data_IF_916428269435
#
_entry.id   IF_916428269435
#
_cell.length_a   1.000
_cell.length_b   1.000
_cell.length_c   1.000
_cell.angle_alpha   90.00
_cell.angle_beta   90.00
_cell.angle_gamma   90.00
#
_symmetry.space_group_name_H-M   'P 1'
#
loop_
_entity.id
_entity.type
_entity.pdbx_description
1 polymer ?
#
# COMPACT_ATOMS: atom_id res chain seq x y z
N UNK A 1 -39.82 44.48 51.78
CA UNK A 1 -39.34 44.06 50.54
C UNK A 1 -37.66 43.90 50.41
N UNK A 2 -37.19 43.03 50.24
CA UNK A 2 -35.86 42.35 50.52
C UNK A 2 -35.26 41.75 49.16
N UNK A 3 -34.36 42.72 48.39
CA UNK A 3 -33.47 42.01 47.18
C UNK A 3 -32.87 40.87 47.16
N UNK A 4 -33.11 39.66 47.10
CA UNK A 4 -31.73 38.74 47.70
C UNK A 4 -30.90 39.08 45.70
N UNK A 5 -30.11 39.14 45.88
CA UNK A 5 -28.66 39.01 45.18
C UNK A 5 -28.20 37.77 44.80
N UNK A 6 -27.99 37.00 43.73
CA UNK A 6 -27.59 35.86 43.38
C UNK A 6 -26.06 35.87 43.20
N UNK A 7 -25.61 35.31 43.48
CA UNK A 7 -24.31 35.28 42.81
C UNK A 7 -23.37 33.99 41.94
N UNK A 8 -23.55 34.53 40.89
CA UNK A 8 -23.36 33.16 39.75
C UNK A 8 -21.93 32.58 39.30
N UNK A 9 -21.18 31.51 39.58
CA UNK A 9 -20.29 31.23 39.78
C UNK A 9 -19.87 30.47 38.84
N UNK A 10 -18.87 30.93 38.07
CA UNK A 10 -18.66 30.81 36.37
C UNK A 10 -17.51 28.93 36.95
N UNK A 11 -17.97 28.28 36.21
CA UNK A 11 -17.15 27.19 36.28
C UNK A 11 -16.39 26.83 34.87
N UNK A 12 -15.02 27.23 35.05
CA UNK A 12 -14.05 27.37 33.82
C UNK A 12 -13.45 25.73 33.48
N UNK A 13 -14.19 24.85 32.57
CA UNK A 13 -14.26 23.88 32.08
C UNK A 13 -13.06 23.97 31.15
N UNK A 14 -11.94 23.22 31.28
CA UNK A 14 -10.13 22.95 30.43
C UNK A 14 -10.37 22.02 29.72
N UNK A 15 -11.03 22.05 28.57
CA UNK A 15 -11.40 21.16 27.53
C UNK A 15 -9.45 20.88 26.60
N UNK A 16 -9.49 19.24 27.23
CA UNK A 16 -8.25 18.61 26.89
C UNK A 16 -8.27 18.40 25.37
N UNK A 17 -7.70 19.15 24.47
CA UNK A 17 -7.96 18.52 23.37
C UNK A 17 -6.99 17.18 23.00
N UNK A 18 -8.10 16.06 22.65
CA UNK A 18 -7.40 15.29 22.17
C UNK A 18 -6.12 14.97 21.22
N UNK A 19 -4.81 14.47 21.76
CA UNK A 19 -3.87 14.45 21.00
C UNK A 19 -3.91 13.22 19.89
N UNK A 20 -4.26 13.72 18.23
CA UNK A 20 -4.49 12.84 17.42
C UNK A 20 -2.87 11.99 17.19
N UNK A 21 -3.86 10.46 17.29
CA UNK A 21 -2.78 9.69 17.04
C UNK A 21 -2.20 9.88 15.85
N UNK A 22 -0.97 9.72 15.21
CA UNK A 22 -0.11 9.54 13.99
C UNK A 22 -0.52 8.60 13.95
N UNK A 23 -1.15 7.91 12.66
CA UNK A 23 -1.12 6.96 12.07
C UNK A 23 0.04 6.51 11.59
N UNK A 24 0.51 4.78 12.44
CA UNK A 24 1.53 4.55 12.07
C UNK A 24 1.83 3.72 10.96
N UNK A 25 3.24 4.73 10.04
CA UNK A 25 3.74 4.06 9.52
C UNK A 25 3.17 2.36 8.57
N UNK A 26 2.80 2.07 7.77
CA UNK A 26 2.37 0.88 7.13
C UNK A 26 3.86 0.19 6.82
N UNK A 27 4.38 -1.39 8.04
CA UNK A 27 5.93 -1.34 7.49
C UNK A 27 5.90 -2.60 6.57
N UNK A 28 4.57 -3.64 6.35
CA UNK A 28 4.96 -4.58 5.46
C UNK A 28 3.60 -5.09 4.74
N UNK A 29 3.54 -5.82 3.90
CA UNK A 29 2.51 -6.08 2.84
C UNK A 29 2.69 -7.11 2.63
N UNK A 30 1.08 -7.60 3.59
CA UNK A 30 0.18 -9.36 3.32
C UNK A 30 0.53 -9.78 1.82
N UNK A 31 1.03 -9.88 1.49
CA UNK A 31 1.17 -10.87 -0.10
C UNK A 31 0.13 -12.03 -0.58
N UNK A 32 -0.28 -12.88 0.48
CA UNK A 32 -1.14 -14.34 0.53
C UNK A 32 -1.29 -14.52 1.57
N UNK A 33 -2.68 -15.12 2.06
CA UNK A 33 -3.22 -15.86 3.74
C UNK A 33 -4.38 -16.59 3.47
N UNK A 34 -3.83 -17.40 3.50
CA UNK A 34 -4.52 -19.08 4.09
C UNK A 34 -4.69 -19.78 5.10
N UNK A 35 -6.45 -20.40 5.04
CA UNK A 35 -6.03 -20.87 6.58
C UNK A 35 -7.31 -19.88 7.85
N UNK A 36 -6.89 -20.44 9.03
CA UNK A 36 -7.83 -19.53 10.31
C UNK A 36 -5.93 -18.92 10.55
N UNK A 37 -6.84 -17.30 10.37
CA UNK A 37 -6.04 -16.64 11.63
C UNK A 37 -6.52 -15.29 12.03
N UNK A 38 -6.08 -14.95 12.83
CA UNK A 38 -6.56 -13.76 13.98
C UNK A 38 -5.64 -12.43 14.46
N UNK A 39 -5.73 -11.82 14.58
CA UNK A 39 -6.95 -11.26 13.31
C UNK A 39 -6.65 -11.66 11.79
N UNK A 40 -8.30 -11.46 11.09
CA UNK A 40 -7.79 -11.85 9.15
C UNK A 40 -6.65 -10.48 9.49
N UNK A 41 -5.97 -11.32 8.38
CA UNK A 41 -5.13 -11.30 7.29
C UNK A 41 -5.36 -10.55 5.99
N UNK A 42 -5.92 -9.84 5.46
CA UNK A 42 -6.35 -9.87 4.14
C UNK A 42 -5.55 -9.68 3.06
N UNK A 43 -5.03 -10.63 1.84
CA UNK A 43 -4.04 -10.18 0.96
C UNK A 43 -4.56 -9.12 0.53
N UNK A 44 -2.81 -8.75 0.05
CA UNK A 44 -2.72 -7.32 -1.17
C UNK A 44 -2.98 -6.23 0.72
N UNK A 45 -3.17 -6.15 1.39
CA UNK A 45 -3.24 -5.12 3.04
C UNK A 45 -1.93 -5.02 3.31
N UNK A 46 -1.65 -3.49 3.80
CA UNK A 46 -0.77 -3.15 4.54
C UNK A 46 -0.75 -3.34 6.17
N UNK A 47 0.17 -4.01 6.83
CA UNK A 47 0.26 -4.14 8.11
C UNK A 47 1.32 -3.43 8.36
N UNK A 48 0.60 -2.57 10.02
CA UNK A 48 1.95 -1.68 10.45
C UNK A 48 3.13 -2.28 11.56
N UNK A 49 3.56 -1.70 12.03
CA UNK A 49 4.45 -1.91 13.04
C UNK A 49 3.65 -2.45 14.17
N UNK A 50 3.99 -3.17 14.84
CA UNK A 50 3.18 -4.00 15.69
C UNK A 50 2.16 -5.17 15.79
N UNK A 51 2.01 -4.94 14.44
CA UNK A 51 0.72 -6.10 13.88
C UNK A 51 1.13 -7.68 14.54
N UNK A 52 0.03 -8.16 15.19
CA UNK A 52 -0.04 -9.46 15.53
C UNK A 52 -0.78 -10.48 14.86
N UNK A 53 -0.49 -11.56 14.09
CA UNK A 53 -1.29 -12.61 14.17
C UNK A 53 -0.99 -13.85 14.09
N UNK A 54 -1.97 -14.64 14.46
CA UNK A 54 -2.11 -16.02 15.45
C UNK A 54 -2.75 -16.80 13.96
N UNK A 55 -2.02 -17.71 13.72
CA UNK A 55 -2.18 -18.61 12.78
C UNK A 55 -2.19 -19.85 13.38
N UNK A 56 -3.62 -20.52 13.09
CA UNK A 56 -3.94 -21.93 13.18
C UNK A 56 -2.87 -22.59 12.74
N UNK A 57 -2.87 -24.03 12.97
CA UNK A 57 -1.43 -25.27 12.99
C UNK A 57 -0.93 -25.06 11.07
N UNK A 58 -1.88 -25.11 10.53
CA UNK A 58 -1.89 -25.70 9.37
C UNK A 58 -2.16 -23.82 8.57
N UNK A 59 -2.20 -22.96 8.76
CA UNK A 59 -2.71 -21.78 8.57
C UNK A 59 -1.39 -20.47 7.87
N UNK A 60 -1.21 -20.73 7.07
CA UNK A 60 -0.29 -19.74 6.26
C UNK A 60 -0.47 -18.16 5.59
N UNK A 61 0.79 -17.66 6.17
CA UNK A 61 0.85 -16.08 5.97
C UNK A 61 2.11 -15.59 5.22
N UNK A 62 2.12 -15.22 4.09
CA UNK A 62 3.30 -15.00 3.30
C UNK A 62 2.91 -13.02 3.26
N UNK A 63 4.31 -12.19 3.57
CA UNK A 63 4.45 -11.26 3.70
C UNK A 63 5.42 -10.47 2.96
N UNK A 64 5.72 -9.49 2.72
CA UNK A 64 6.98 -8.79 2.09
C UNK A 64 7.06 -7.65 3.03
N UNK A 65 8.44 -7.81 3.95
CA UNK A 65 8.57 -6.68 5.11
C UNK A 65 9.62 -5.83 4.35
N UNK A 66 9.09 -4.33 4.51
CA UNK A 66 9.67 -2.95 3.19
C UNK A 66 11.19 -2.44 3.80
N UNK A 67 11.47 -2.85 5.28
CA UNK A 67 12.70 -2.37 6.26
C UNK A 67 13.82 -3.41 5.50
N UNK A 68 13.55 -4.88 5.38
CA UNK A 68 14.33 -5.66 5.19
C UNK A 68 14.47 -6.35 4.05
N UNK A 69 13.32 -5.84 2.77
CA UNK A 69 12.99 -6.29 1.82
C UNK A 69 12.93 -7.94 1.49
N UNK A 70 12.52 -8.61 2.31
CA UNK A 70 12.36 -9.70 2.26
C UNK A 70 11.11 -10.18 2.24
N UNK A 71 10.94 -11.48 1.76
CA UNK A 71 9.69 -12.28 1.41
C UNK A 71 9.57 -13.42 2.68
N UNK A 72 8.93 -13.06 3.83
CA UNK A 72 8.74 -14.01 4.63
C UNK A 72 7.49 -15.05 4.71
N UNK A 73 7.40 -16.64 4.62
CA UNK A 73 6.69 -17.38 4.56
C UNK A 73 6.47 -17.49 6.12
N UNK A 74 5.56 -17.41 6.41
CA UNK A 74 5.12 -18.18 7.84
C UNK A 74 3.79 -19.11 7.97
N UNK A 75 4.24 -20.01 8.31
CA UNK A 75 2.80 -21.38 8.87
C UNK A 75 2.97 -21.72 10.64
N UNK A 76 1.93 -21.36 10.74
CA UNK A 76 1.15 -21.38 12.24
C UNK A 76 1.79 -20.21 13.31
N UNK A 77 1.53 -20.36 14.52
CA UNK A 77 1.60 -20.11 15.37
C UNK A 77 1.81 -18.46 15.32
N UNK A 78 2.07 -17.46 15.70
CA UNK A 78 2.00 -16.37 16.38
C UNK A 78 3.29 -14.95 14.76
N UNK A 79 3.19 -14.17 14.23
CA UNK A 79 3.29 -13.51 13.41
C UNK A 79 3.32 -12.07 14.10
N UNK A 80 4.56 -11.31 13.95
CA UNK A 80 4.26 -10.29 14.57
C UNK A 80 5.40 -9.45 13.22
N UNK A 81 4.34 -8.09 13.29
CA UNK A 81 5.41 -7.19 12.37
C UNK A 81 6.27 -6.45 13.04
N UNK A 82 7.52 -6.34 13.05
CA UNK A 82 8.43 -5.51 13.99
C UNK A 82 8.81 -4.43 13.15
N UNK A 83 9.60 -3.56 13.55
CA UNK A 83 10.57 -1.79 12.64
C UNK A 83 10.87 -2.81 11.59
N UNK A 84 11.69 -3.75 11.84
CA UNK A 84 12.88 -4.14 10.90
C UNK A 84 13.01 -5.38 10.21
N UNK A 85 11.61 -6.31 10.82
CA UNK A 85 11.83 -7.68 10.33
C UNK A 85 10.44 -7.83 10.90
N UNK A 86 9.43 -8.96 10.10
CA UNK A 86 8.28 -9.91 10.32
C UNK A 86 9.32 -10.93 11.54
N UNK A 87 8.20 -11.27 12.67
CA UNK A 87 9.27 -12.31 13.37
C UNK A 87 8.03 -13.35 14.47
N UNK A 88 8.41 -14.09 14.46
CA UNK A 88 7.49 -15.16 15.63
C UNK A 88 8.16 -16.08 16.23
N UNK A 89 6.49 -16.83 16.82
CA UNK A 89 7.43 -18.25 16.86
C UNK A 89 6.25 -19.44 15.94
N UNK A 90 5.69 -18.83 14.78
CA UNK A 90 5.74 -19.29 13.58
C UNK A 90 5.96 -20.12 13.05
N UNK A 91 6.59 -21.31 11.96
CA UNK A 91 7.32 -21.82 11.61
C UNK A 91 7.70 -20.84 10.12
N UNK A 92 8.63 -20.52 10.00
CA UNK A 92 9.10 -19.66 8.95
C UNK A 92 10.03 -21.00 8.08
N UNK A 93 8.82 -21.13 7.03
CA UNK A 93 8.77 -22.04 6.17
C UNK A 93 9.35 -21.76 4.81
N UNK A 94 10.25 -20.27 4.57
CA UNK A 94 10.67 -19.56 3.45
C UNK A 94 11.38 -18.62 3.69
N UNK A 95 12.31 -17.72 3.23
CA UNK A 95 12.56 -16.42 3.59
C UNK A 95 13.60 -16.29 2.23
N UNK A 96 12.70 -15.14 1.14
CA UNK A 96 13.88 -14.63 0.33
C UNK A 96 13.90 -13.10 0.33
N UNK A 97 15.83 -12.95 0.06
CA UNK A 97 15.86 -11.11 -0.12
C UNK A 97 15.66 -10.86 -1.53
N UNK A 98 14.48 -9.74 -1.22
CA UNK A 98 14.10 -9.42 -2.83
C UNK A 98 14.09 -8.04 -3.04
N UNK A 99 14.21 -7.39 -4.01
CA UNK A 99 14.95 -5.86 -4.00
C UNK A 99 13.62 -5.18 -3.12
N UNK A 100 13.69 -4.12 -2.99
CA UNK A 100 12.80 -3.68 -1.87
C UNK A 100 11.53 -2.98 -2.63
N UNK A 101 10.26 -3.19 -1.78
CA UNK A 101 9.25 -2.74 -2.29
C UNK A 101 9.62 -0.95 -2.97
N UNK A 102 8.90 -0.30 -3.77
CA UNK A 102 8.70 0.64 -3.95
C UNK A 102 7.60 1.37 -3.60
N UNK A 103 7.27 1.77 -2.25
CA UNK A 103 5.86 2.77 -2.24
C UNK A 103 5.85 4.10 -3.43
N UNK A 104 4.97 4.18 -3.84
CA UNK A 104 4.54 5.44 -4.45
C UNK A 104 3.04 5.93 -4.07
N UNK A 105 2.98 7.07 -3.09
CA UNK A 105 1.73 7.74 -2.80
C UNK A 105 1.56 8.53 -3.76
N UNK A 106 0.22 9.02 -3.80
CA UNK A 106 -0.41 9.99 -4.36
C UNK A 106 -0.85 11.27 -3.66
N UNK A 107 -0.62 12.42 -3.48
CA UNK A 107 -1.22 13.38 -2.36
C UNK A 107 -2.22 14.23 -2.55
N UNK A 108 -3.15 14.53 -1.43
CA UNK A 108 -4.16 15.27 -1.20
C UNK A 108 -4.82 16.49 -2.15
N UNK A 109 -3.57 17.04 -1.84
CA UNK A 109 -3.26 18.58 -1.98
C UNK A 109 -2.29 19.20 -3.18
N UNK A 110 -1.90 18.47 -4.02
CA UNK A 110 -1.42 19.47 -5.39
C UNK A 110 -2.66 20.02 -5.99
N UNK A 111 -2.68 21.02 -6.54
CA UNK A 111 -3.59 21.52 -7.41
C UNK A 111 -3.37 21.67 -8.77
N UNK A 112 -2.35 20.35 -8.54
CA UNK A 112 -2.65 19.63 -9.88
C UNK A 112 -2.34 17.81 -9.78
N UNK A 113 -3.20 17.64 -10.51
CA UNK A 113 -2.98 16.02 -10.63
C UNK A 113 -1.52 15.16 -10.17
N UNK A 114 -1.80 13.85 -9.69
CA UNK A 114 -0.93 13.12 -9.17
C UNK A 114 -0.70 11.46 -10.73
N UNK A 115 0.66 12.10 -11.10
CA UNK A 115 1.19 11.04 -11.92
C UNK A 115 2.30 10.00 -11.14
N UNK A 116 2.29 8.55 -10.78
CA UNK A 116 3.83 8.30 -11.24
C UNK A 116 4.46 8.43 -12.33
N UNK A 117 5.20 9.58 -12.19
CA UNK A 117 6.71 9.87 -12.77
C UNK A 117 8.03 8.98 -12.79
N UNK A 118 8.29 7.61 -12.99
CA UNK A 118 9.37 7.23 -12.67
C UNK A 118 10.55 7.97 -13.51
N UNK A 119 11.01 9.04 -13.01
CA UNK A 119 12.65 9.61 -14.14
C UNK A 119 13.39 9.06 -13.17
N UNK A 120 14.47 8.54 -13.79
CA UNK A 120 16.41 8.46 -13.04
C UNK A 120 17.27 9.22 -14.06
N UNK A 121 17.56 9.54 -13.06
CA UNK A 121 19.32 10.16 -13.25
C UNK A 121 20.24 9.13 -12.40
N UNK A 122 21.76 9.13 -12.16
CA UNK A 122 22.57 8.48 -11.97
C UNK A 122 22.37 7.60 -10.76
N UNK A 123 20.83 7.52 -10.48
CA UNK A 123 20.34 7.13 -9.34
C UNK A 123 18.78 5.99 -9.98
N UNK A 124 18.44 5.77 -11.24
CA UNK A 124 17.36 5.61 -11.87
C UNK A 124 16.40 3.92 -10.79
N UNK A 125 15.53 4.58 -10.86
CA UNK A 125 14.37 3.17 -10.30
C UNK A 125 14.18 2.85 -11.75
N UNK A 126 15.26 1.09 -11.70
CA UNK A 126 14.70 0.00 -12.41
C UNK A 126 13.79 -1.03 -12.10
N UNK A 127 13.08 -0.71 -13.20
CA UNK A 127 11.85 -1.69 -12.67
C UNK A 127 11.85 -2.96 -13.91
N UNK A 128 10.99 -4.06 -13.55
CA UNK A 128 11.58 -5.24 -14.46
C UNK A 128 10.64 -4.79 -14.94
N UNK A 129 11.23 -5.62 -16.42
CA UNK A 129 10.39 -4.98 -18.24
C UNK A 129 8.94 -5.63 -18.48
N UNK A 130 8.83 -6.37 -17.89
CA UNK A 130 7.39 -7.48 -17.15
C UNK A 130 7.47 -7.23 -15.49
N UNK A 131 6.61 -5.57 -15.47
CA UNK A 131 6.37 -5.76 -14.14
C UNK A 131 4.99 -5.76 -13.49
N UNK A 132 4.97 -6.20 -12.29
CA UNK A 132 3.55 -6.35 -11.35
C UNK A 132 2.91 -5.18 -10.54
N UNK A 133 2.39 -4.81 -10.91
CA UNK A 133 1.26 -3.57 -10.00
C UNK A 133 0.65 -4.27 -8.79
N UNK A 134 0.65 -3.86 -7.67
CA UNK A 134 -0.24 -4.56 -6.25
C UNK A 134 -0.96 -2.86 -6.49
N UNK A 135 -2.12 -2.95 -6.58
CA UNK A 135 -3.05 -1.93 -6.03
C UNK A 135 -3.43 -1.72 -5.09
N UNK A 136 -3.11 -0.78 -4.19
CA UNK A 136 -3.60 -0.64 -2.53
C UNK A 136 -4.94 0.19 -2.82
N UNK A 137 -6.26 -0.18 -3.29
CA UNK A 137 -7.40 0.49 -3.40
C UNK A 137 -8.39 0.31 -4.23
N UNK A 138 -9.54 0.23 -3.38
CA UNK A 138 -10.74 -0.22 -3.88
C UNK A 138 -11.09 0.85 -5.30
N UNK A 139 -12.30 -0.04 -6.28
CA UNK A 139 -12.61 0.16 -7.37
C UNK A 139 -11.85 0.49 -8.79
N UNK A 140 -9.79 0.08 -8.14
CA UNK A 140 -9.18 -0.06 -9.52
C UNK A 140 -9.86 -1.08 -10.29
N UNK A 141 -10.23 -0.73 -11.68
CA UNK A 141 -10.59 -1.70 -12.67
C UNK A 141 -8.73 -2.23 -13.44
N UNK A 142 -8.08 -1.42 -13.70
CA UNK A 142 -6.87 -0.99 -14.55
C UNK A 142 -6.12 -0.34 -14.28
N UNK A 143 -4.86 -0.82 -15.09
CA UNK A 143 -3.71 0.38 -15.02
C UNK A 143 -2.99 0.67 -16.13
N UNK A 144 -3.07 1.60 -16.75
CA UNK A 144 -2.35 2.16 -17.96
C UNK A 144 -0.99 2.62 -18.01
N UNK A 145 -0.10 2.14 -18.85
CA UNK A 145 1.24 2.44 -18.92
C UNK A 145 1.29 2.94 -20.51
N UNK A 146 1.70 3.87 -20.62
CA UNK A 146 2.11 5.45 -21.54
C UNK A 146 3.40 5.72 -21.70
N UNK A 147 3.52 6.11 -23.05
CA UNK A 147 4.98 6.42 -23.17
C UNK A 147 4.16 7.64 -24.59
N UNK A 148 4.88 9.10 -24.05
CA UNK A 148 5.13 10.10 -24.87
C UNK A 148 3.87 10.00 -25.04
N UNK A 149 2.82 10.03 -24.11
CA UNK A 149 0.90 10.37 -24.52
C UNK A 149 0.74 9.41 -25.29
N UNK A 150 0.95 8.58 -25.35
CA UNK A 150 0.19 7.36 -26.30
C UNK A 150 0.13 6.10 -24.78
N UNK A 151 -1.24 5.34 -25.05
CA UNK A 151 -1.30 4.02 -24.16
C UNK A 151 -0.24 3.05 -24.63
N UNK A 152 1.01 2.33 -24.09
CA UNK A 152 1.21 1.25 -24.66
C UNK A 152 0.81 -0.05 -24.12
N UNK A 153 -0.01 -0.16 -22.70
CA UNK A 153 -0.37 -1.51 -22.42
C UNK A 153 -1.79 -0.94 -21.26
N UNK A 154 -3.17 -1.58 -21.65
CA UNK A 154 -3.99 -1.66 -20.50
C UNK A 154 -3.80 -2.94 -19.52
N UNK A 155 -3.55 -3.32 -18.82
CA UNK A 155 -3.35 -3.95 -17.58
C UNK A 155 -4.32 -4.22 -16.94
N UNK A 156 -5.62 -5.28 -16.79
CA UNK A 156 -6.93 -5.74 -15.72
C UNK A 156 -6.05 -6.08 -14.46
N UNK A 157 -6.76 -5.30 -13.43
CA UNK A 157 -6.50 -5.55 -12.38
C UNK A 157 -7.12 -6.87 -11.56
N UNK A 158 -6.58 -7.98 -11.77
CA UNK A 158 -7.30 -8.90 -11.27
C UNK A 158 -7.05 -9.36 -9.72
N UNK A 159 -7.70 -9.66 -8.69
CA UNK A 159 -7.50 -9.73 -7.58
C UNK A 159 -6.24 -8.43 -6.78
N UNK A 160 -6.65 -7.48 -7.43
CA UNK A 160 -5.57 -6.44 -6.48
C UNK A 160 -4.03 -6.41 -7.23
N UNK A 161 -4.12 -7.00 -8.59
CA UNK A 161 -2.59 -6.68 -9.18
C UNK A 161 -3.15 -6.77 -10.46
N UNK A 162 -2.33 -5.89 -11.18
CA UNK A 162 -2.44 -5.92 -12.86
C UNK A 162 -0.74 -6.34 -12.89
N UNK A 163 -1.14 -7.74 -13.83
CA UNK A 163 0.38 -8.22 -14.05
C UNK A 163 0.65 -7.80 -15.46
N UNK A 164 2.23 -7.76 -16.42
CA UNK A 164 2.44 -7.61 -17.47
C UNK A 164 2.18 -8.83 -18.23
N UNK A 165 1.06 -8.63 -19.64
CA UNK A 165 1.04 -9.82 -20.18
C UNK A 165 1.93 -10.70 -20.94
N UNK A 166 2.19 -12.12 -20.87
CA UNK A 166 2.92 -12.70 -21.44
C UNK A 166 3.13 -12.37 -22.87
N UNK A 167 2.24 -12.22 -23.58
CA UNK A 167 1.94 -12.13 -24.90
C UNK A 167 2.37 -11.09 -25.40
N UNK A 168 2.58 -9.80 -24.40
CA UNK A 168 3.29 -8.31 -24.90
C UNK A 168 4.48 -8.05 -24.99
N UNK A 169 5.61 -7.53 -26.03
CA UNK A 169 6.16 -6.81 -25.72
C UNK A 169 7.11 -6.62 -24.68
N UNK A 170 8.32 -7.08 -23.68
CA UNK A 170 8.55 -6.24 -22.46
C UNK A 170 8.32 -4.79 -22.78
N UNK A 171 9.02 -4.15 -21.59
CA UNK A 171 9.04 -2.62 -21.93
C UNK A 171 10.62 -2.28 -22.00
N UNK A 172 10.91 -0.91 -22.79
CA UNK A 172 11.66 -1.00 -23.27
C UNK A 172 12.36 -0.46 -22.31
N UNK A 173 14.36 -0.68 -22.18
CA UNK A 173 15.22 -0.10 -21.32
C UNK A 173 15.93 1.55 -21.53
N UNK A 174 16.18 2.11 -20.91
CA UNK A 174 16.19 3.03 -20.76
C UNK A 174 15.06 4.36 -21.40
N UNK A 175 13.61 4.01 -21.25
CA UNK A 175 12.51 4.90 -21.77
C UNK A 175 12.02 4.87 -20.34
N UNK A 176 11.15 6.49 -20.37
CA UNK A 176 10.28 6.92 -19.46
C UNK A 176 9.20 6.64 -19.79
N UNK A 177 8.37 5.75 -18.81
CA UNK A 177 6.97 5.92 -18.82
C UNK A 177 6.34 6.23 -17.63
N UNK A 178 4.68 6.63 -18.13
CA UNK A 178 3.97 6.67 -17.51
C UNK A 178 2.81 5.88 -16.83
N UNK A 179 2.20 6.25 -15.32
CA UNK A 179 1.47 4.86 -15.19
C UNK A 179 0.07 5.71 -14.92
N UNK A 180 -1.05 5.30 -15.08
CA UNK A 180 -2.04 5.82 -15.04
C UNK A 180 -3.56 4.79 -14.69
N UNK A 181 -3.86 5.35 -13.23
CA UNK A 181 -5.14 4.26 -12.71
C UNK A 181 -6.52 5.30 -13.22
N UNK A 182 -7.24 4.76 -14.65
CA UNK A 182 -8.58 5.39 -14.76
C UNK A 182 -9.68 5.12 -13.95
N UNK A 183 -10.54 6.64 -13.94
CA UNK A 183 -11.49 6.42 -12.74
C UNK A 183 -12.87 6.01 -13.56
N UNK A 184 -13.69 5.82 -13.19
CA UNK A 184 -15.13 5.18 -13.74
C UNK A 184 -16.00 5.66 -14.68
N UNK A 185 -15.67 7.28 -15.29
CA UNK A 185 -16.11 7.95 -15.67
C UNK A 185 -15.29 7.89 -17.23
N UNK A 186 -14.08 7.08 -17.43
CA UNK A 186 -13.49 7.38 -18.65
C UNK A 186 -12.60 9.05 -18.27
N UNK A 187 -13.14 9.61 -17.31
CA UNK A 187 -11.92 10.44 -16.98
C UNK A 187 -10.77 9.70 -16.33
N UNK A 188 -9.62 9.86 -16.78
CA UNK A 188 -8.49 8.91 -16.82
C UNK A 188 -8.17 9.64 -14.84
N UNK A 189 -7.02 9.08 -14.04
CA UNK A 189 -6.63 10.13 -13.10
C UNK A 189 -6.06 11.65 -12.88
N UNK A 190 -7.09 12.32 -14.47
CA UNK A 190 -6.38 12.20 -15.65
C UNK A 190 -5.54 13.12 -15.71
N UNK A 191 -5.41 14.40 -16.42
CA UNK A 191 -5.35 15.91 -15.61
C UNK A 191 -6.94 15.37 -15.07
N UNK A 192 -7.35 14.79 -13.63
CA UNK A 192 -7.95 14.76 -12.75
C UNK A 192 -9.34 13.43 -12.79
N UNK A 193 -9.22 12.51 -11.94
CA UNK A 193 -9.73 11.87 -11.23
C UNK A 193 -9.32 11.50 -9.77
N UNK A 194 -9.55 11.19 -8.14
CA UNK A 194 -8.17 11.22 -7.53
C UNK A 194 -9.46 9.81 -6.79
N UNK A 195 -8.54 8.41 -6.60
CA UNK A 195 -9.10 7.34 -5.67
C UNK A 195 -8.10 8.03 -4.29
N UNK A 196 -9.23 8.17 -3.28
CA UNK A 196 -8.65 8.59 -2.20
C UNK A 196 -8.03 7.08 -1.15
N UNK A 197 -6.86 7.26 -1.13
CA UNK A 197 -6.38 6.38 -0.27
C UNK A 197 -5.83 4.93 -1.29
N UNK A 198 -5.29 5.54 -2.56
CA UNK A 198 -4.69 4.43 -3.67
C UNK A 198 -3.31 4.85 -3.77
N UNK A 199 -2.48 3.47 -2.98
CA UNK A 199 -1.42 3.66 -3.51
C UNK A 199 -1.19 2.38 -4.22
N UNK A 200 -0.01 2.57 -5.19
CA UNK A 200 0.41 0.97 -6.22
C UNK A 200 1.68 0.62 -5.37
N UNK A 201 1.91 -0.85 -5.10
CA UNK A 201 3.26 -1.22 -5.05
C UNK A 201 3.83 -1.94 -6.05
N UNK A 202 4.74 -1.67 -6.37
CA UNK A 202 5.49 -2.62 -7.75
C UNK A 202 6.54 -2.84 -6.71
N UNK A 203 5.85 -4.49 -6.93
CA UNK A 203 6.88 -5.65 -6.69
C UNK A 203 7.44 -6.41 -7.90
N UNK A 204 9.11 -6.57 -7.59
CA UNK A 204 9.76 -7.50 -8.70
C UNK A 204 9.69 -9.17 -8.56
N UNK A 205 9.19 -9.90 -9.42
CA UNK A 205 9.19 -10.94 -9.50
C UNK A 205 10.71 -11.53 -9.14
#
# INVERSE_FOLDING_TARGET
MKRLTELTLTLLVMFAAPAGAAAAEATALIVDSMGAISPPADPLTEAETGARFELGPDAELIVIHYASCAESHFRGGVVEIGALAASGDGVLVGETEIECPRKVAFAESADASASVVLRGDETRTMINARPVFVVLGEGVAEVEIMRAGGIVATLDVVAGMARWPANLDPLESGVDYEIAIPGAGGDRTAPAAVATGAGVTIIQP
#
